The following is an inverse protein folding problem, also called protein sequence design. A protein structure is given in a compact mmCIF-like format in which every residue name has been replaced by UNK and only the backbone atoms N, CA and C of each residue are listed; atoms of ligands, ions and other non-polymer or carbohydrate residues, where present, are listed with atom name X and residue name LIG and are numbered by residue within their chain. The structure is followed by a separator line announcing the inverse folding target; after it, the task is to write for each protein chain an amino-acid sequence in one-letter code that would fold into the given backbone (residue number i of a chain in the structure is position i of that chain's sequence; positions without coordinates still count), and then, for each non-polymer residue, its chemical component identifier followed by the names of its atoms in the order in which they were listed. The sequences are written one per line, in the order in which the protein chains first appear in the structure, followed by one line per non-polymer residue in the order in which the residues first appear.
data_IF_841468978186
#
_entry.id   IF_841468978186
#
_cell.length_a   1.000
_cell.length_b   1.000
_cell.length_c   1.000
_cell.angle_alpha   90.00
_cell.angle_beta   90.00
_cell.angle_gamma   90.00
#
_symmetry.space_group_name_H-M   'P 1'
#
loop_
_entity.id
_entity.type
_entity.pdbx_description
1 polymer ?
#
# COMPACT_ATOMS: atom_id res chain seq x y z
N UNK A 1 -68.99 52.64 -29.04
CA UNK A 1 -68.44 52.45 -30.17
C UNK A 1 -67.87 51.42 -30.48
N UNK A 2 -68.09 50.17 -31.43
CA UNK A 2 -67.24 48.74 -31.70
C UNK A 2 -67.18 47.50 -30.41
N UNK A 3 -67.83 46.67 -30.38
CA UNK A 3 -68.14 45.28 -31.09
C UNK A 3 -67.27 44.43 -30.63
N UNK A 4 -67.88 43.36 -30.55
CA UNK A 4 -67.82 42.09 -30.41
C UNK A 4 -66.50 41.33 -29.23
N UNK A 5 -67.48 40.44 -28.76
CA UNK A 5 -67.35 39.12 -27.76
C UNK A 5 -66.91 38.07 -28.46
N UNK A 6 -66.21 36.94 -28.02
CA UNK A 6 -66.89 36.09 -26.60
C UNK A 6 -65.55 35.37 -26.01
N UNK A 7 -65.89 35.23 -24.55
CA UNK A 7 -65.58 33.87 -23.98
C UNK A 7 -64.23 32.86 -23.90
N UNK A 8 -63.77 32.66 -23.23
CA UNK A 8 -63.81 31.28 -22.46
C UNK A 8 -63.17 30.85 -21.07
N UNK A 9 -63.92 30.10 -20.25
CA UNK A 9 -63.00 29.43 -19.08
C UNK A 9 -62.47 29.36 -17.65
N UNK A 10 -63.26 29.69 -17.01
CA UNK A 10 -62.30 29.24 -15.24
C UNK A 10 -62.13 27.91 -15.74
N UNK A 11 -61.09 27.95 -14.99
CA UNK A 11 -60.46 26.46 -14.26
C UNK A 11 -59.83 26.97 -12.89
N UNK A 12 -60.41 25.73 -12.09
CA UNK A 12 -60.13 26.16 -10.58
C UNK A 12 -58.95 25.58 -9.94
N UNK A 13 -58.15 26.51 -8.59
CA UNK A 13 -57.24 25.69 -8.26
C UNK A 13 -56.91 24.42 -7.97
N UNK A 14 -55.73 23.89 -8.57
CA UNK A 14 -55.07 22.31 -8.00
C UNK A 14 -54.36 22.48 -6.98
N UNK A 15 -55.00 21.59 -5.89
CA UNK A 15 -53.68 21.36 -4.61
C UNK A 15 -52.21 21.06 -4.97
N UNK A 16 -51.12 21.53 -4.45
CA UNK A 16 -49.92 21.27 -3.81
C UNK A 16 -49.37 19.80 -3.62
N UNK A 17 -48.81 19.46 -4.68
CA UNK A 17 -48.31 18.10 -4.35
C UNK A 17 -46.32 18.50 -4.42
N UNK A 18 -46.32 17.82 -3.02
CA UNK A 18 -45.15 17.42 -2.34
C UNK A 18 -44.50 16.34 -3.12
N UNK A 19 -43.03 16.61 -3.50
CA UNK A 19 -42.51 15.69 -4.32
C UNK A 19 -42.15 14.22 -3.34
N UNK A 20 -43.23 13.39 -3.80
CA UNK A 20 -42.77 11.51 -3.20
C UNK A 20 -41.64 11.75 -3.80
N UNK A 21 -40.63 11.47 -2.80
CA UNK A 21 -38.98 10.94 -2.67
C UNK A 21 -39.31 9.36 -3.38
N UNK A 22 -39.43 9.09 -4.46
CA UNK A 22 -39.40 7.66 -4.92
C UNK A 22 -37.65 7.50 -3.98
N UNK A 23 -37.81 6.64 -2.83
CA UNK A 23 -37.27 5.84 -2.26
C UNK A 23 -37.27 4.51 -3.50
N UNK A 24 -36.29 4.47 -3.97
CA UNK A 24 -35.35 3.59 -4.75
C UNK A 24 -35.48 2.34 -3.51
N UNK A 25 -36.00 1.64 -4.08
CA UNK A 25 -35.50 0.12 -3.02
C UNK A 25 -34.18 -0.05 -3.20
N UNK A 26 -33.24 0.36 -2.29
CA UNK A 26 -31.83 -0.49 -2.48
C UNK A 26 -32.29 -1.74 -1.77
N UNK A 27 -32.76 -2.72 -2.75
CA UNK A 27 -32.53 -4.13 -2.27
C UNK A 27 -31.34 -4.25 -1.60
N UNK A 28 -31.20 -3.96 -0.52
CA UNK A 28 -30.01 -4.23 0.50
C UNK A 28 -29.84 -6.27 0.33
N UNK A 29 -29.61 -6.77 -0.30
CA UNK A 29 -28.81 -8.17 -0.78
C UNK A 29 -28.39 -8.33 1.09
N UNK A 30 -29.30 -8.56 1.84
CA UNK A 30 -28.66 -9.12 3.39
C UNK A 30 -27.38 -10.35 2.70
N UNK A 31 -26.70 -10.45 1.82
CA UNK A 31 -25.65 -11.47 1.61
C UNK A 31 -25.22 -11.72 2.63
N UNK A 32 -25.20 -13.12 2.93
CA UNK A 32 -24.01 -13.90 3.90
C UNK A 32 -22.50 -13.07 4.13
N UNK A 33 -22.45 -12.96 4.92
CA UNK A 33 -21.00 -12.39 4.87
C UNK A 33 -19.86 -13.75 4.44
N UNK A 34 -19.90 -13.65 3.47
CA UNK A 34 -18.95 -13.84 2.30
C UNK A 34 -17.63 -13.12 2.75
N UNK A 35 -16.78 -14.39 3.20
CA UNK A 35 -15.09 -14.09 3.47
C UNK A 35 -14.65 -14.02 2.28
N UNK A 36 -15.15 -14.48 1.17
CA UNK A 36 -14.27 -14.39 -0.10
C UNK A 36 -15.27 -14.17 -1.17
N UNK A 37 -14.97 -12.93 -2.74
CA UNK A 37 -15.49 -12.87 -3.56
C UNK A 37 -14.66 -13.46 -4.29
N UNK A 38 -15.51 -14.02 -5.52
CA UNK A 38 -14.39 -14.25 -6.37
C UNK A 38 -14.36 -13.28 -7.57
N UNK A 39 -13.12 -13.11 -7.73
CA UNK A 39 -12.19 -11.84 -8.86
C UNK A 39 -12.52 -11.32 -9.69
N UNK A 40 -13.50 -12.64 -10.44
CA UNK A 40 -14.52 -12.49 -11.75
C UNK A 40 -15.28 -11.63 -11.81
N UNK A 41 -16.20 -11.59 -10.54
CA UNK A 41 -17.62 -11.21 -10.30
C UNK A 41 -16.66 -9.29 -9.59
N UNK A 42 -15.96 -9.10 -9.34
CA UNK A 42 -15.52 -7.74 -9.09
C UNK A 42 -14.72 -7.30 -10.09
N UNK A 43 -13.93 -8.22 -10.77
CA UNK A 43 -13.59 -7.82 -12.67
C UNK A 43 -14.58 -7.37 -13.38
N UNK A 44 -15.93 -7.76 -12.93
CA UNK A 44 -17.19 -7.49 -14.44
C UNK A 44 -17.69 -6.23 -13.64
N UNK A 45 -17.62 -5.51 -12.50
CA UNK A 45 -17.46 -4.73 -11.79
C UNK A 45 -17.03 -3.39 -12.43
N UNK A 46 -15.94 -3.54 -13.10
CA UNK A 46 -14.57 -2.79 -13.25
C UNK A 46 -14.67 -2.86 -14.66
N UNK A 47 -15.81 -1.49 -15.25
CA UNK A 47 -15.94 -1.52 -16.77
C UNK A 47 -14.75 -0.55 -17.23
N UNK A 48 -13.49 -0.27 -17.06
CA UNK A 48 -12.18 0.32 -17.15
C UNK A 48 -11.09 0.26 -16.21
N UNK A 49 -9.91 0.10 -16.06
CA UNK A 49 -8.62 0.14 -15.71
C UNK A 49 -9.30 1.25 -14.04
N UNK A 50 -9.00 0.36 -13.18
CA UNK A 50 -9.81 1.26 -11.72
C UNK A 50 -8.22 2.06 -10.80
N UNK A 51 -9.33 2.85 -10.25
CA UNK A 51 -7.95 3.66 -9.49
C UNK A 51 -7.94 3.14 -7.88
N UNK A 52 -6.84 2.89 -6.86
CA UNK A 52 -6.80 2.24 -5.77
C UNK A 52 -8.18 2.86 -4.69
N UNK A 53 -8.75 3.67 -4.96
CA UNK A 53 -10.07 4.45 -4.46
C UNK A 53 -11.50 3.58 -5.17
N UNK A 54 -11.41 3.46 -6.12
CA UNK A 54 -12.66 2.80 -7.27
C UNK A 54 -12.41 1.77 -6.63
N UNK A 55 -11.06 0.86 -6.52
CA UNK A 55 -11.43 -0.57 -6.39
C UNK A 55 -11.47 -0.57 -4.76
N UNK A 56 -11.17 0.18 -4.37
CA UNK A 56 -11.12 -0.10 -2.92
C UNK A 56 -12.87 0.10 -2.33
N UNK A 57 -13.87 1.07 -3.17
CA UNK A 57 -14.80 1.10 -2.82
C UNK A 57 -16.15 -0.14 -3.36
N UNK A 58 -15.52 -0.77 -4.78
CA UNK A 58 -16.11 -1.54 -5.32
C UNK A 58 -15.88 -2.85 -4.35
N UNK A 59 -14.86 -3.48 -4.25
CA UNK A 59 -14.05 -4.12 -3.11
C UNK A 59 -14.97 -4.34 -1.69
N UNK A 60 -14.86 -3.03 -0.99
CA UNK A 60 -15.81 -2.78 0.37
C UNK A 60 -17.16 -3.18 0.22
N UNK A 61 -17.97 -2.78 -0.77
CA UNK A 61 -19.12 -3.27 -0.97
C UNK A 61 -19.32 -4.69 -0.76
N UNK A 62 -18.95 -5.45 -1.38
CA UNK A 62 -18.81 -6.78 -1.22
C UNK A 62 -19.10 -7.18 0.06
N UNK A 63 -18.13 -6.62 1.36
CA UNK A 63 -18.34 -6.78 2.26
C UNK A 63 -17.36 -8.34 3.10
N UNK A 64 -16.48 -8.53 1.97
CA UNK A 64 -15.01 -9.71 2.33
C UNK A 64 -13.73 -8.80 2.79
N UNK A 65 -13.60 -10.19 2.86
CA UNK A 65 -12.13 -10.01 3.47
C UNK A 65 -10.86 -10.33 2.32
N UNK A 66 -11.29 -10.70 1.26
CA UNK A 66 -10.93 -11.73 0.45
C UNK A 66 -10.69 -11.72 -0.97
N UNK A 67 -10.14 -11.70 -1.37
CA UNK A 67 -10.38 -11.89 -3.44
C UNK A 67 -9.96 -13.19 -4.04
N UNK A 68 -10.97 -14.09 -4.47
CA UNK A 68 -10.26 -15.82 -5.08
C UNK A 68 -10.16 -15.34 -6.84
N UNK A 69 -9.35 -15.46 -7.15
CA UNK A 69 -8.54 -15.56 -8.49
C UNK A 69 -9.31 -17.20 -8.78
N UNK A 70 -8.13 -17.80 -9.44
CA UNK A 70 -8.03 -19.14 -9.79
C UNK A 70 -8.63 -19.70 -8.57
N UNK A 71 -9.46 -21.19 -8.75
CA UNK A 71 -8.80 -22.05 -7.32
C UNK A 71 -7.33 -22.52 -6.92
N UNK A 72 -7.67 -22.48 -5.28
CA UNK A 72 -6.47 -23.37 -4.80
C UNK A 72 -7.07 -24.09 -3.33
N UNK A 73 -6.46 -24.62 -2.64
CA UNK A 73 -7.65 -25.50 -2.14
C UNK A 73 -7.35 -24.75 0.13
N UNK A 74 -7.02 -23.62 -0.24
CA UNK A 74 -7.50 -22.59 1.06
C UNK A 74 -8.76 -22.20 1.67
N UNK A 75 -8.64 -22.64 3.09
CA UNK A 75 -10.22 -22.24 3.41
C UNK A 75 -9.69 -21.03 3.83
N UNK A 76 -10.82 -20.44 4.45
CA UNK A 76 -11.00 -18.62 5.40
C UNK A 76 -10.09 -18.87 6.51
N UNK A 77 -10.20 -20.07 6.97
CA UNK A 77 -8.91 -19.80 8.27
C UNK A 77 -7.36 -19.74 8.05
N UNK A 78 -7.15 -20.74 7.09
CA UNK A 78 -5.79 -20.77 6.43
C UNK A 78 -5.67 -19.24 5.94
N UNK A 79 -6.52 -18.62 5.23
CA UNK A 79 -6.03 -17.09 4.75
C UNK A 79 -6.31 -16.11 6.11
N UNK A 80 -6.65 -16.46 6.82
CA UNK A 80 -7.08 -15.49 8.31
C UNK A 80 -5.23 -16.11 8.97
N UNK A 81 -4.58 -17.01 9.35
CA UNK A 81 -3.55 -17.37 9.13
C UNK A 81 -2.60 -16.51 8.35
N UNK A 82 -2.54 -16.66 6.96
CA UNK A 82 -1.55 -16.11 6.01
C UNK A 82 -1.83 -14.09 5.95
N UNK A 83 -2.81 -13.95 6.62
CA UNK A 83 -3.20 -12.94 7.19
C UNK A 83 -2.16 -12.12 8.00
N UNK A 84 -2.50 -13.06 9.68
CA UNK A 84 -1.29 -13.10 10.41
C UNK A 84 0.35 -13.16 10.12
N UNK A 85 0.23 -13.97 9.32
CA UNK A 85 1.58 -14.29 8.83
C UNK A 85 2.50 -13.06 7.97
N UNK A 86 1.36 -12.31 7.11
CA UNK A 86 1.44 -11.19 6.40
C UNK A 86 2.12 -10.32 7.75
N UNK A 87 1.52 -9.91 8.13
CA UNK A 87 1.43 -8.87 9.38
C UNK A 87 2.96 -9.08 10.04
N UNK A 88 3.13 -10.60 10.69
CA UNK A 88 3.94 -10.93 11.35
C UNK A 88 5.56 -10.33 10.45
N UNK A 89 5.53 -11.37 9.26
CA UNK A 89 6.55 -10.97 8.24
C UNK A 89 6.67 -9.41 7.91
N UNK A 90 6.17 -8.37 7.69
CA UNK A 90 6.07 -6.97 7.19
C UNK A 90 6.91 -6.15 8.48
N UNK A 91 6.13 -6.87 9.92
CA UNK A 91 7.13 -5.89 11.28
C UNK A 91 8.50 -6.46 11.17
N UNK A 92 8.47 -7.46 10.66
CA UNK A 92 9.77 -8.03 10.78
C UNK A 92 10.27 -7.50 9.84
N UNK A 93 10.61 -7.24 8.68
CA UNK A 93 11.48 -6.89 7.71
C UNK A 93 11.30 -5.06 7.91
N UNK A 94 10.53 -4.67 8.40
CA UNK A 94 10.37 -2.99 8.02
C UNK A 94 10.29 -2.23 7.28
N UNK A 95 9.51 -1.01 7.09
CA UNK A 95 9.35 -1.02 6.39
C UNK A 95 9.63 0.46 5.31
N UNK A 96 10.51 -0.51 4.58
CA UNK A 96 11.91 0.24 3.96
C UNK A 96 11.72 1.17 2.53
N UNK A 97 11.91 2.15 2.45
CA UNK A 97 12.12 2.48 0.40
C UNK A 97 13.64 2.23 0.53
N UNK A 98 13.36 1.34 -0.87
CA UNK A 98 15.07 1.39 -1.51
C UNK A 98 15.86 1.58 -2.15
N UNK A 99 15.38 3.01 -2.43
CA UNK A 99 16.41 3.82 -3.35
C UNK A 99 18.02 4.17 -2.55
N UNK A 100 18.04 3.78 -1.40
CA UNK A 100 19.35 3.95 -0.60
C UNK A 100 19.28 3.59 0.60
N UNK A 101 19.40 2.45 1.33
CA UNK A 101 19.44 2.05 2.97
C UNK A 101 20.65 3.48 3.59
N UNK A 102 19.80 3.75 4.00
CA UNK A 102 20.90 4.68 4.90
C UNK A 102 20.63 4.23 6.34
N UNK A 103 21.62 4.46 7.30
CA UNK A 103 21.28 3.84 8.96
C UNK A 103 20.66 2.70 9.38
N UNK A 104 20.05 2.60 10.05
CA UNK A 104 19.16 1.66 10.96
C UNK A 104 18.46 0.92 9.63
N UNK A 105 17.95 1.63 8.83
CA UNK A 105 17.13 0.87 7.22
C UNK A 105 17.91 0.27 7.06
N UNK A 106 19.78 0.32 6.86
CA UNK A 106 19.99 -1.23 6.12
C UNK A 106 20.28 -2.03 6.39
N UNK A 107 19.71 -2.18 8.30
CA UNK A 107 20.35 -3.70 8.40
C UNK A 107 18.86 -4.75 8.04
N UNK A 108 19.36 -5.37 7.40
CA UNK A 108 18.68 -6.43 7.15
C UNK A 108 18.63 -7.54 8.25
N UNK A 109 17.33 -8.37 8.75
CA UNK A 109 17.66 -9.37 9.53
C UNK A 109 17.10 -10.07 8.90
N UNK A 110 18.53 -11.11 8.14
CA UNK A 110 18.36 -12.75 7.52
C UNK A 110 17.47 -13.46 8.57
N UNK A 111 16.34 -13.92 7.75
CA UNK A 111 15.70 -15.38 8.62
C UNK A 111 16.07 -16.75 7.44
N UNK A 112 16.17 -17.52 8.31
CA UNK A 112 16.47 -18.79 7.58
C UNK A 112 14.57 -19.23 7.10
N UNK A 113 14.84 -20.05 5.73
CA UNK A 113 13.17 -20.81 5.58
C UNK A 113 12.91 -21.73 6.48
N UNK A 114 11.61 -21.00 7.15
CA UNK A 114 10.62 -21.74 7.64
C UNK A 114 9.57 -21.95 7.01
N UNK A 115 8.82 -22.88 7.79
CA UNK A 115 7.75 -23.67 7.64
C UNK A 115 6.59 -23.19 8.64
N UNK A 116 4.78 -22.79 7.98
CA UNK A 116 4.08 -22.61 9.13
C UNK A 116 2.85 -23.68 8.63
N UNK A 117 1.97 -24.05 10.06
CA UNK A 117 1.03 -24.97 10.19
C UNK A 117 -0.21 -24.06 10.01
N UNK A 118 -0.61 -24.39 8.72
CA UNK A 118 -1.97 -23.73 8.59
C UNK A 118 -3.15 -24.67 9.32
N UNK A 119 -4.44 -23.94 9.30
CA UNK A 119 -5.30 -24.56 9.82
C UNK A 119 -5.95 -26.14 9.86
N UNK A 120 -5.94 -26.16 8.08
CA UNK A 120 -6.53 -27.46 7.32
C UNK A 120 -5.34 -28.41 7.15
N UNK A 121 -4.82 -28.49 8.09
CA UNK A 121 -3.25 -29.46 8.21
C UNK A 121 -2.02 -28.55 7.36
N UNK A 122 -2.36 -28.15 6.53
CA UNK A 122 -1.41 -27.99 5.45
C UNK A 122 -0.08 -26.85 5.89
N UNK A 123 0.79 -27.37 5.42
CA UNK A 123 1.96 -26.79 5.87
C UNK A 123 2.39 -25.89 4.87
N UNK A 124 2.80 -24.52 4.68
CA UNK A 124 3.40 -23.98 4.10
C UNK A 124 5.30 -23.43 4.34
N UNK A 125 6.03 -23.64 3.34
CA UNK A 125 6.76 -23.06 3.17
C UNK A 125 7.50 -21.82 2.63
N UNK A 126 8.13 -21.01 3.50
CA UNK A 126 8.51 -19.27 3.37
C UNK A 126 9.63 -19.34 3.20
N UNK A 127 10.13 -18.69 1.92
CA UNK A 127 11.87 -18.29 1.53
C UNK A 127 11.55 -16.71 1.09
N UNK A 128 12.59 -16.09 1.88
CA UNK A 128 12.54 -14.40 1.54
C UNK A 128 12.97 -14.72 -0.13
N UNK A 129 12.77 -13.96 -1.12
CA UNK A 129 13.25 -14.23 -2.54
C UNK A 129 13.09 -12.39 -3.03
N UNK A 130 12.42 -11.50 -2.37
CA UNK A 130 12.99 -10.35 -3.13
C UNK A 130 12.73 -9.21 -2.45
N UNK A 131 13.27 -8.29 -2.72
CA UNK A 131 12.41 -6.84 -2.04
C UNK A 131 12.44 -5.70 -2.62
N UNK A 132 11.54 -4.88 -2.15
CA UNK A 132 11.19 -3.76 -3.02
C UNK A 132 11.08 -2.65 -2.78
N UNK A 133 10.90 -1.25 -3.14
CA UNK A 133 10.49 -0.30 -2.03
C UNK A 133 9.37 -0.18 -1.21
N UNK A 134 8.42 -0.82 -1.88
CA UNK A 134 6.94 -1.10 -1.18
C UNK A 134 6.24 -2.23 -1.02
N UNK A 135 6.98 -3.19 -1.14
CA UNK A 135 6.93 -4.52 -0.89
C UNK A 135 7.66 -5.55 -0.68
N UNK A 136 7.89 -6.87 -0.34
CA UNK A 136 8.44 -8.12 -0.07
C UNK A 136 7.90 -8.73 -0.94
N UNK A 137 8.42 -9.79 -1.68
CA UNK A 137 7.98 -10.99 -2.24
C UNK A 137 8.97 -12.29 -1.77
N UNK A 138 8.17 -13.21 -1.68
CA UNK A 138 8.44 -14.65 -0.74
C UNK A 138 8.28 -15.98 -1.50
N UNK A 139 8.84 -16.42 -1.80
CA UNK A 139 8.33 -17.92 -2.26
C UNK A 139 7.38 -18.79 -1.12
N UNK A 140 6.00 -19.20 -1.38
CA UNK A 140 5.35 -19.37 -0.50
C UNK A 140 5.30 -21.45 -1.12
N UNK A 141 5.29 -21.95 -0.61
CA UNK A 141 5.63 -23.59 -0.83
C UNK A 141 4.55 -24.42 -0.30
N UNK A 142 3.84 -24.59 -1.32
CA UNK A 142 2.04 -25.14 -0.77
C UNK A 142 2.05 -26.49 -1.58
N UNK A 143 2.58 -27.98 -0.48
CA UNK A 143 2.08 -29.25 -1.59
C UNK A 143 3.41 -29.61 -2.56
N UNK A 144 4.61 -28.88 -2.24
CA UNK A 144 5.23 -29.11 -3.15
C UNK A 144 6.02 -28.44 -4.37
N UNK A 145 4.59 -27.39 -4.20
CA UNK A 145 4.15 -26.30 -5.20
C UNK A 145 4.83 -25.26 -4.56
N UNK A 146 5.67 -24.20 -5.65
CA UNK A 146 5.56 -22.76 -5.91
C UNK A 146 4.60 -21.91 -6.53
N UNK A 147 4.79 -20.64 -5.18
CA UNK A 147 3.86 -19.80 -5.55
C UNK A 147 4.61 -18.22 -5.36
N UNK A 148 3.85 -17.22 -5.60
CA UNK A 148 4.51 -15.69 -4.99
C UNK A 148 3.37 -15.39 -3.95
N UNK A 149 4.36 -15.19 -2.66
CA UNK A 149 3.78 -14.26 -2.19
C UNK A 149 3.70 -12.65 -2.03
N UNK A 150 3.26 -11.78 -2.31
CA UNK A 150 3.70 -10.36 -2.58
C UNK A 150 2.73 -9.88 -1.23
N UNK A 151 3.97 -9.15 -0.64
CA UNK A 151 3.42 -8.32 0.54
C UNK A 151 3.57 -7.07 0.71
N UNK A 152 2.72 -6.15 0.70
CA UNK A 152 3.08 -4.44 0.68
C UNK A 152 3.29 -4.12 2.09
N UNK A 153 4.16 -3.46 2.81
CA UNK A 153 4.83 -2.77 3.72
C UNK A 153 3.72 -1.73 4.07
N UNK A 154 2.63 -1.55 3.59
CA UNK A 154 2.05 0.02 3.48
C UNK A 154 0.88 -0.74 3.57
N UNK A 155 -0.41 -1.55 4.05
CA UNK A 155 -1.37 -1.70 3.51
C UNK A 155 -2.74 -0.44 3.62
N UNK A 156 -2.21 0.09 3.70
CA UNK A 156 -3.00 1.03 4.33
C UNK A 156 -3.33 2.37 3.11
N UNK A 157 -2.19 2.44 2.27
CA UNK A 157 -1.23 3.13 1.02
C UNK A 157 -2.62 2.73 -0.06
N UNK A 158 -2.74 4.05 0.01
CA UNK A 158 -4.11 4.21 -1.95
C UNK A 158 -3.43 5.17 -3.00
N UNK A 159 -2.25 4.29 -3.06
CA UNK A 159 -1.27 5.03 -4.66
C UNK A 159 -1.40 4.14 -5.50
N UNK A 160 -0.18 4.03 -6.32
CA UNK A 160 0.02 3.32 -7.56
C UNK A 160 0.67 2.24 -7.22
N UNK A 161 1.26 1.95 -6.56
CA UNK A 161 2.00 0.46 -5.56
C UNK A 161 1.77 0.28 -4.25
N UNK A 162 0.34 0.96 -3.97
CA UNK A 162 -0.64 0.40 -2.57
C UNK A 162 -1.45 -0.85 -3.21
N UNK A 163 -1.79 -1.49 -2.09
CA UNK A 163 -2.10 -2.99 -2.39
C UNK A 163 -3.73 -2.82 -3.14
N UNK A 164 -4.34 -1.88 -2.92
CA UNK A 164 -5.67 -1.59 -3.36
C UNK A 164 -5.42 -1.12 -4.85
N UNK A 165 -4.28 -0.50 -5.75
CA UNK A 165 -3.97 -0.01 -6.88
C UNK A 165 -3.64 -1.36 -7.39
N UNK A 166 -2.28 -1.95 -6.95
CA UNK A 166 -1.74 -3.32 -7.93
C UNK A 166 -2.83 -4.49 -7.66
N UNK A 167 -3.38 -5.20 -6.53
CA UNK A 167 -4.66 -6.18 -6.78
C UNK A 167 -5.82 -5.06 -7.24
N UNK A 168 -5.86 -4.08 -7.87
CA UNK A 168 -6.97 -3.68 -8.56
C UNK A 168 -7.15 -3.89 -9.74
N UNK A 169 -5.83 -3.64 -10.44
CA UNK A 169 -4.74 -3.95 -11.70
C UNK A 169 -5.16 -6.09 -11.83
N UNK A 170 -4.86 -6.39 -11.10
CA UNK A 170 -4.95 -7.73 -11.03
C UNK A 170 -5.93 -8.70 -11.17
N UNK A 171 -7.37 -8.14 -10.47
CA UNK A 171 -8.40 -7.79 -10.36
C UNK A 171 -9.20 -8.13 -11.45
N UNK A 172 -8.62 -6.70 -12.20
CA UNK A 172 -9.31 -6.14 -13.31
C UNK A 172 -9.01 -6.88 -14.76
N UNK A 173 -7.84 -7.07 -14.79
CA UNK A 173 -7.18 -8.28 -15.53
C UNK A 173 -7.51 -9.20 -15.92
N UNK A 174 -8.06 -9.87 -14.85
CA UNK A 174 -8.64 -11.64 -14.31
C UNK A 174 -9.30 -11.98 -15.93
N UNK A 175 -10.55 -11.12 -16.25
CA UNK A 175 -11.27 -11.31 -17.51
C UNK A 175 -11.02 -10.45 -18.62
N UNK A 176 -9.86 -10.55 -18.76
CA UNK A 176 -9.18 -9.97 -19.73
C UNK A 176 -8.34 -10.66 -20.55
N UNK A 177 -7.73 -10.62 -22.31
CA UNK A 177 -6.83 -11.57 -23.26
C UNK A 177 -5.63 -10.94 -22.56
N UNK A 178 -5.09 -10.70 -21.69
CA UNK A 178 -3.63 -10.10 -21.60
C UNK A 178 -2.79 -11.60 -21.37
N UNK A 179 -1.50 -11.56 -22.06
CA UNK A 179 -0.29 -12.81 -21.61
C UNK A 179 0.43 -11.88 -20.66
N UNK A 180 1.07 -13.28 -20.14
CA UNK A 180 2.24 -12.47 -19.17
C UNK A 180 2.20 -12.32 -18.22
N UNK A 181 0.75 -12.00 -17.58
CA UNK A 181 0.50 -11.73 -16.15
C UNK A 181 0.53 -12.33 -15.09
N UNK A 182 1.24 -13.03 -14.04
CA UNK A 182 0.60 -13.80 -12.64
C UNK A 182 -0.39 -14.18 -12.80
N UNK A 183 -0.70 -15.72 -12.54
CA UNK A 183 -1.90 -15.81 -11.99
C UNK A 183 -2.48 -15.49 -10.79
N UNK A 184 -3.61 -14.71 -10.47
CA UNK A 184 -3.81 -14.43 -8.77
C UNK A 184 -4.67 -15.67 -8.30
N UNK A 185 -4.50 -16.05 -7.14
CA UNK A 185 -4.66 -17.45 -7.06
C UNK A 185 -5.62 -16.33 -5.52
N UNK A 186 -5.14 -15.57 -4.32
CA UNK A 186 -5.79 -15.00 -3.64
C UNK A 186 -5.44 -13.51 -3.16
N UNK A 187 -5.98 -12.78 -2.69
CA UNK A 187 -5.66 -11.16 -2.21
C UNK A 187 -6.50 -11.17 -0.78
N UNK A 188 -5.97 -10.02 0.06
CA UNK A 188 -5.94 -9.33 0.70
C UNK A 188 -5.90 -7.85 0.67
N UNK A 189 -6.96 -6.76 0.17
CA UNK A 189 -6.33 -6.12 -0.35
C UNK A 189 -6.23 -4.87 1.11
N UNK A 190 -7.31 -5.27 2.02
CA UNK A 190 -6.94 -4.35 3.36
C UNK A 190 -6.21 -5.18 4.14
N UNK A 191 -5.33 -6.04 4.21
CA UNK A 191 -4.16 -6.68 4.97
C UNK A 191 -2.64 -6.50 4.07
N UNK A 192 -3.10 -6.22 3.10
CA UNK A 192 -2.08 -5.63 2.03
C UNK A 192 -1.18 -7.17 1.31
N UNK A 193 -1.66 -8.02 1.13
CA UNK A 193 -0.69 -8.94 -0.09
C UNK A 193 -1.70 -10.10 -0.47
N UNK A 194 -1.15 -10.02 -1.72
CA UNK A 194 -1.21 -11.56 -2.66
C UNK A 194 -0.70 -12.70 -3.30
N UNK A 195 -1.45 -13.66 -3.85
CA UNK A 195 -0.93 -14.65 -4.11
C UNK A 195 -0.93 -14.65 -5.16
N UNK A 196 0.43 -15.21 -6.13
CA UNK A 196 -0.02 -15.41 -7.41
C UNK A 196 1.18 -16.70 -7.94
N UNK A 197 0.91 -17.26 -9.02
CA UNK A 197 1.74 -18.11 -9.53
C UNK A 197 3.13 -17.61 -9.16
N UNK A 198 4.02 -18.64 -9.32
CA UNK A 198 5.81 -18.55 -9.16
C UNK A 198 6.23 -18.24 -10.62
N UNK A 199 7.01 -17.64 -11.26
CA UNK A 199 7.47 -17.55 -12.42
C UNK A 199 9.18 -17.62 -12.20
N UNK A 200 9.93 -18.67 -12.72
CA UNK A 200 10.88 -18.99 -13.07
C UNK A 200 11.23 -18.17 -14.04
N UNK A 201 12.41 -17.58 -14.42
CA UNK A 201 13.03 -16.88 -15.65
C UNK A 201 13.63 -18.43 -16.58
N UNK A 202 14.12 -19.22 -15.80
CA UNK A 202 14.38 -20.42 -16.29
C UNK A 202 13.45 -21.20 -17.08
N UNK A 203 12.24 -21.38 -16.18
CA UNK A 203 10.79 -21.82 -16.43
C UNK A 203 10.49 -21.48 -17.71
N UNK A 204 10.02 -22.38 -18.82
CA UNK A 204 9.41 -21.98 -20.16
C UNK A 204 7.69 -21.37 -19.61
N UNK A 205 6.82 -21.39 -18.71
CA UNK A 205 5.92 -21.58 -18.11
C UNK A 205 5.66 -19.81 -18.06
N UNK A 206 5.95 -18.88 -18.91
CA UNK A 206 5.71 -17.62 -19.20
C UNK A 206 4.69 -17.54 -18.96
N UNK A 207 3.63 -17.67 -17.96
CA UNK A 207 2.03 -17.67 -17.91
C UNK A 207 1.46 -18.36 -18.85
N UNK A 208 0.56 -19.13 -18.69
CA UNK A 208 -0.23 -19.53 -19.48
C UNK A 208 -1.82 -19.04 -20.22
N UNK A 209 -1.89 -17.76 -19.89
CA UNK A 209 -2.94 -16.55 -20.72
C UNK A 209 -2.57 -16.66 -21.45
N UNK A 210 -3.20 -16.81 -22.57
CA UNK A 210 -3.12 -16.28 -24.24
C UNK A 210 -4.34 -14.98 -24.12
N UNK A 211 -3.78 -13.57 -25.27
CA UNK A 211 -4.06 -12.80 -25.65
C UNK A 211 -3.02 -11.84 -26.23
N UNK A 212 -3.64 -10.36 -26.11
CA UNK A 212 -2.48 -8.94 -25.86
C UNK A 212 -1.31 -9.37 -25.04
N UNK A 213 0.13 -8.90 -25.58
CA UNK A 213 1.05 -8.23 -24.90
C UNK A 213 0.36 -7.53 -23.95
N UNK A 214 0.67 -7.15 -22.48
CA UNK A 214 0.35 -5.75 -21.37
C UNK A 214 0.94 -4.53 -22.30
N UNK A 215 1.81 -3.91 -22.83
CA UNK A 215 2.08 -2.70 -23.84
C UNK A 215 0.76 -2.47 -24.54
N UNK A 216 0.59 -3.44 -25.28
CA UNK A 216 -0.62 -3.33 -26.75
C UNK A 216 -1.83 -3.04 -26.15
N UNK A 217 -2.40 -3.74 -24.87
CA UNK A 217 -3.42 -3.67 -24.31
C UNK A 217 -3.71 -2.46 -23.93
N UNK A 218 -2.86 -1.97 -22.93
CA UNK A 218 -2.36 -0.62 -22.18
C UNK A 218 -2.70 0.75 -23.29
N UNK A 219 -2.13 0.65 -24.40
CA UNK A 219 -2.14 1.56 -25.80
C UNK A 219 -4.38 1.67 -26.01
N UNK A 220 -4.69 -0.03 -25.83
CA UNK A 220 -6.10 0.10 -26.37
C UNK A 220 -6.80 1.25 -25.32
N UNK A 221 -6.49 0.85 -23.70
CA UNK A 221 -7.14 1.53 -22.93
C UNK A 221 -6.55 3.11 -22.79
N UNK A 222 -6.13 3.47 -23.44
CA UNK A 222 -5.43 4.78 -23.00
C UNK A 222 -4.81 5.06 -22.02
N UNK A 223 -3.89 3.85 -21.50
CA UNK A 223 -3.13 3.62 -20.46
C UNK A 223 -1.70 3.78 -20.80
N UNK A 224 -0.69 4.10 -19.87
CA UNK A 224 0.84 4.30 -20.21
C UNK A 224 1.60 3.62 -18.80
N UNK A 225 2.89 2.86 -19.24
CA UNK A 225 3.48 2.16 -17.65
C UNK A 225 4.62 3.66 -17.56
N UNK A 226 5.00 3.97 -16.66
CA UNK A 226 5.70 5.33 -16.22
C UNK A 226 7.51 4.60 -16.22
N UNK A 227 7.65 2.97 -16.08
CA UNK A 227 9.35 2.34 -16.10
C UNK A 227 9.08 1.71 -17.74
N UNK A 228 9.01 2.46 -19.08
CA UNK A 228 9.31 1.90 -19.88
C UNK A 228 10.71 1.46 -20.30
N UNK A 229 11.67 2.41 -19.38
CA UNK A 229 13.41 1.66 -19.20
C UNK A 229 13.05 0.32 -18.37
N UNK A 230 14.09 0.07 -18.62
CA UNK A 230 14.29 -1.34 -18.12
C UNK A 230 14.40 -1.95 -17.06
N UNK A 231 14.09 -0.58 -16.11
CA UNK A 231 14.65 -0.73 -14.49
C UNK A 231 13.89 -1.74 -13.87
N UNK A 232 12.33 -2.14 -14.44
CA UNK A 232 11.50 -2.92 -14.00
C UNK A 232 10.91 -4.18 -14.56
N UNK A 233 11.23 -4.03 -15.72
CA UNK A 233 11.11 -5.18 -16.92
C UNK A 233 12.22 -6.07 -16.79
N UNK A 234 12.18 -7.04 -16.22
CA UNK A 234 13.17 -8.42 -16.28
C UNK A 234 14.02 -8.54 -14.90
N UNK A 235 13.72 -7.97 -13.61
CA UNK A 235 15.03 -8.35 -12.63
C UNK A 235 13.49 -9.02 -11.44
N UNK A 236 13.50 -10.53 -11.71
CA UNK A 236 13.13 -11.53 -10.49
C UNK A 236 11.71 -11.79 -10.28
N UNK A 237 11.28 -12.48 -11.26
CA UNK A 237 9.69 -13.35 -11.11
C UNK A 237 8.99 -12.46 -10.96
N UNK A 238 8.82 -11.32 -11.39
CA UNK A 238 7.25 -10.50 -11.16
C UNK A 238 7.50 -9.78 -12.70
N UNK A 239 6.46 -10.02 -13.52
CA UNK A 239 7.01 -9.49 -14.88
C UNK A 239 6.48 -8.22 -15.33
N UNK A 240 5.64 -7.12 -14.76
CA UNK A 240 5.07 -6.27 -14.63
C UNK A 240 4.67 -5.64 -12.87
N UNK A 241 5.68 -4.65 -12.53
CA UNK A 241 4.84 -3.36 -11.72
C UNK A 241 3.48 -3.01 -12.53
N UNK A 242 2.69 -3.63 -12.11
CA UNK A 242 1.54 -2.64 -12.16
C UNK A 242 0.86 -1.79 -11.33
N UNK A 243 2.02 -1.38 -10.73
CA UNK A 243 1.28 -0.01 -9.79
C UNK A 243 1.69 0.84 -10.77
N UNK A 244 2.80 0.64 -11.52
CA UNK A 244 3.15 1.76 -12.45
C UNK A 244 2.40 2.52 -13.67
N UNK A 245 1.26 1.40 -13.76
CA UNK A 245 -0.12 1.89 -14.92
C UNK A 245 -0.30 3.22 -14.45
N UNK A 246 -0.84 4.30 -15.47
CA UNK A 246 -1.53 5.51 -15.25
C UNK A 246 -2.19 5.94 -16.88
N UNK A 247 -3.38 6.82 -16.48
CA UNK A 247 -3.74 7.32 -18.02
C UNK A 247 -3.19 8.61 -18.62
N UNK A 248 -2.67 8.25 -20.01
CA UNK A 248 -2.41 9.06 -20.70
C UNK A 248 -2.65 10.56 -20.61
N UNK A 249 -3.65 10.75 -20.36
CA UNK A 249 -4.38 12.18 -20.00
C UNK A 249 -3.78 12.77 -19.06
N UNK A 250 -3.07 11.97 -17.61
CA UNK A 250 -2.25 12.34 -16.05
C UNK A 250 -1.08 12.98 -17.05
N UNK A 251 -0.61 12.39 -18.12
CA UNK A 251 0.99 13.30 -18.39
C UNK A 251 1.20 14.55 -19.53
N UNK A 252 -0.15 14.80 -19.39
CA UNK A 252 -0.57 16.80 -20.26
C UNK A 252 -0.61 17.61 -19.60
N UNK A 253 -0.77 17.73 -18.19
CA UNK A 253 -1.17 18.64 -17.28
C UNK A 253 0.28 20.05 -17.35
N UNK A 254 -0.56 21.16 -17.77
CA UNK A 254 0.33 22.16 -17.90
C UNK A 254 -0.01 23.24 -17.42
N UNK A 255 -1.19 23.16 -17.15
CA UNK A 255 -1.25 24.48 -15.78
C UNK A 255 -2.71 23.96 -14.62
N UNK A 256 -2.72 24.97 -13.67
CA UNK A 256 -3.99 24.64 -12.65
C UNK A 256 -5.15 24.78 -13.12
N UNK A 257 -5.95 25.16 -14.19
CA UNK A 257 -6.84 25.30 -14.73
C UNK A 257 -7.40 23.67 -15.50
N UNK A 258 -5.96 23.02 -16.31
CA UNK A 258 -6.29 21.95 -16.89
C UNK A 258 -6.45 20.80 -15.63
N UNK A 259 -5.75 21.10 -14.56
CA UNK A 259 -6.15 20.36 -13.30
C UNK A 259 -7.39 20.22 -12.87
N UNK A 260 -7.84 21.75 -12.67
CA UNK A 260 -8.63 21.43 -12.56
C UNK A 260 -10.14 20.80 -13.57
N UNK A 261 -9.99 21.08 -14.52
CA UNK A 261 -10.71 20.37 -15.24
C UNK A 261 -10.60 18.99 -14.99
N UNK A 262 -9.89 18.21 -15.19
CA UNK A 262 -9.32 17.21 -14.76
C UNK A 262 -10.30 16.26 -14.07
N UNK A 263 -10.20 17.29 -12.52
CA UNK A 263 -11.21 16.86 -11.45
C UNK A 263 -12.31 17.22 -11.65
N UNK A 264 -12.93 17.98 -12.08
CA UNK A 264 -14.42 18.54 -12.66
C UNK A 264 -14.75 17.66 -13.61
N UNK A 265 -14.23 16.69 -14.47
CA UNK A 265 -14.76 16.15 -15.74
C UNK A 265 -15.67 14.96 -15.29
N UNK A 266 -15.95 14.64 -14.46
CA UNK A 266 -16.84 12.98 -13.89
C UNK A 266 -15.94 12.28 -14.23
N UNK A 267 -14.66 12.59 -14.82
CA UNK A 267 -13.62 11.10 -14.95
C UNK A 267 -13.43 10.63 -14.06
N UNK A 268 -14.26 10.47 -13.21
CA UNK A 268 -13.57 10.28 -11.17
C UNK A 268 -12.78 8.28 -11.77
N UNK A 269 -13.86 8.17 -13.05
CA UNK A 269 -13.17 6.70 -13.26
C UNK A 269 -11.51 6.58 -14.23
N UNK A 270 -11.20 7.68 -14.99
CA UNK A 270 -9.97 7.42 -15.73
C UNK A 270 -9.01 9.07 -15.66
N UNK A 271 -9.31 9.93 -15.04
CA UNK A 271 -8.29 10.93 -14.80
C UNK A 271 -7.28 11.06 -13.97
N UNK A 272 -7.49 10.63 -12.84
CA UNK A 272 -6.68 9.80 -11.78
C UNK A 272 -6.21 8.89 -11.17
N UNK A 273 -6.33 8.01 -11.85
CA UNK A 273 -5.70 6.74 -10.96
C UNK A 273 -4.44 6.76 -10.04
N UNK A 274 -4.97 6.66 -8.69
CA UNK A 274 -3.72 6.22 -7.53
C UNK A 274 -2.83 6.05 -7.61
N UNK A 275 -1.63 7.34 -7.92
CA UNK A 275 -0.54 7.12 -7.59
C UNK A 275 0.45 7.79 -8.77
N UNK A 276 0.55 8.41 -9.60
CA UNK A 276 0.92 9.34 -10.33
C UNK A 276 0.85 10.83 -9.70
N UNK A 277 2.40 11.54 -9.81
CA UNK A 277 2.28 12.58 -9.04
C UNK A 277 1.13 13.68 -9.75
N UNK A 278 1.14 15.19 -8.97
CA UNK A 278 0.48 15.82 -9.50
C UNK A 278 1.16 16.36 -10.62
N UNK A 279 0.69 16.62 -11.91
CA UNK A 279 2.13 16.47 -13.14
C UNK A 279 2.34 17.33 -12.68
N UNK A 280 3.43 17.47 -13.99
CA UNK A 280 4.40 18.67 -13.91
C UNK A 280 4.04 20.09 -14.72
N UNK A 281 2.80 20.58 -13.77
CA UNK A 281 2.61 21.89 -14.16
C UNK A 281 3.88 22.73 -14.10
N UNK A 282 4.59 23.32 -14.95
CA UNK A 282 5.50 24.30 -14.75
C UNK A 282 5.38 25.00 -13.95
N UNK A 283 4.57 25.97 -13.69
CA UNK A 283 4.77 26.95 -13.13
C UNK A 283 4.09 27.05 -11.61
N UNK A 284 5.07 27.21 -10.52
CA UNK A 284 5.17 26.78 -9.49
C UNK A 284 3.86 27.32 -8.53
N UNK A 285 4.04 28.03 -8.63
CA UNK A 285 1.95 29.01 -7.44
C UNK A 285 1.05 28.28 -8.33
N UNK A 286 0.55 27.90 -9.83
CA UNK A 286 0.09 27.17 -9.91
C UNK A 286 -0.38 25.33 -9.78
N UNK A 287 1.41 24.80 -9.93
CA UNK A 287 1.56 24.13 -8.62
C UNK A 287 1.40 24.05 -7.49
N UNK A 288 1.11 25.02 -6.62
CA UNK A 288 0.71 25.11 -4.88
C UNK A 288 -0.85 25.11 -5.01
N UNK A 289 -1.39 25.89 -5.90
CA UNK A 289 -2.94 25.76 -6.04
C UNK A 289 -3.21 24.29 -6.24
N UNK A 290 -2.98 23.32 -7.50
CA UNK A 290 -3.40 22.22 -7.67
C UNK A 290 -2.85 21.46 -6.10
N UNK A 291 -2.03 21.59 -5.52
CA UNK A 291 -1.75 20.83 -4.33
C UNK A 291 -2.72 21.31 -3.40
N UNK A 292 -3.04 22.32 -2.94
CA UNK A 292 -3.81 22.15 -2.31
C UNK A 292 -5.59 21.96 -2.31
N UNK A 293 -5.97 22.09 -3.68
CA UNK A 293 -7.10 21.39 -4.01
C UNK A 293 -7.22 20.06 -4.70
N UNK A 294 -6.18 19.48 -4.11
CA UNK A 294 -5.92 18.23 -4.11
C UNK A 294 -6.25 17.48 -3.45
N UNK A 295 -5.81 18.49 -1.86
CA UNK A 295 -5.98 17.71 -0.44
C UNK A 295 -7.68 17.92 -0.07
N UNK A 296 -8.48 18.48 -1.00
CA UNK A 296 -9.93 18.94 -0.69
C UNK A 296 -10.74 17.14 -1.11
N UNK A 297 -10.12 16.53 -2.34
CA UNK A 297 -10.37 15.30 -2.41
C UNK A 297 -9.45 14.32 -1.85
N UNK A 298 -9.98 13.43 -0.99
CA UNK A 298 -9.79 11.98 -0.62
C UNK A 298 -8.67 11.24 -1.64
N UNK A 299 -9.09 11.05 -2.65
CA UNK A 299 -8.70 10.13 -3.19
C UNK A 299 -7.50 10.74 -3.85
N UNK A 300 -6.72 11.89 -3.70
CA UNK A 300 -5.77 12.02 -3.98
C UNK A 300 -4.85 12.35 -2.93
N UNK A 301 -5.42 13.00 -1.81
CA UNK A 301 -4.43 13.47 -0.33
C UNK A 301 -3.11 12.55 -0.30
N UNK A 302 -2.98 11.01 -0.34
CA UNK A 302 -2.19 10.17 -0.09
C UNK A 302 -0.68 10.71 -1.00
N UNK A 303 -1.00 11.09 -2.63
CA UNK A 303 -0.28 11.63 -3.07
C UNK A 303 -0.13 13.02 -3.48
N UNK A 304 -0.64 14.46 -2.83
CA UNK A 304 -0.26 15.47 -2.16
C UNK A 304 0.88 15.29 -1.50
N UNK A 305 1.57 14.51 -0.70
CA UNK A 305 2.28 14.78 0.11
C UNK A 305 3.60 14.15 -0.65
N UNK A 306 3.31 13.23 -1.86
CA UNK A 306 4.57 12.47 -2.62
C UNK A 306 5.11 13.40 -3.20
N UNK A 307 3.68 14.13 -4.40
CA UNK A 307 4.14 15.16 -5.05
C UNK A 307 4.93 16.76 -4.43
N UNK A 308 4.58 16.93 -3.01
CA UNK A 308 5.27 17.66 -2.30
C UNK A 308 6.49 17.83 -2.19
N UNK A 309 6.76 16.55 -1.25
CA UNK A 309 8.26 16.47 -1.07
C UNK A 309 9.26 15.91 -1.89
N UNK A 310 9.19 15.17 -3.15
CA UNK A 310 9.81 14.91 -4.05
C UNK A 310 10.92 15.92 -4.24
N UNK A 311 11.88 15.66 -3.32
CA UNK A 311 13.29 16.86 -3.55
C UNK A 311 13.87 16.06 -5.32
N UNK A 312 13.69 15.52 -6.01
CA UNK A 312 14.16 16.07 -7.30
C UNK A 312 13.19 16.72 -7.97
N UNK A 313 12.40 16.94 -7.87
CA UNK A 313 11.17 17.96 -8.75
C UNK A 313 11.42 19.50 -8.35
N UNK A 314 11.95 19.76 -7.76
CA UNK A 314 11.58 21.23 -7.03
C UNK A 314 10.28 22.03 -6.92
N UNK A 315 9.60 21.12 -6.79
CA UNK A 315 7.54 20.97 -6.73
C UNK A 315 7.39 22.48 -6.19
N UNK A 316 8.04 23.14 -5.12
CA UNK A 316 7.83 24.38 -4.24
C UNK A 316 9.15 25.02 -4.07
N UNK A 317 9.04 26.49 -4.15
CA UNK A 317 9.96 27.13 -4.56
C UNK A 317 10.79 27.30 -3.13
N UNK A 318 10.19 27.30 -1.84
CA UNK A 318 10.49 27.57 -1.13
C UNK A 318 10.50 26.72 0.41
N UNK A 319 10.89 26.19 1.67
CA UNK A 319 10.31 25.46 2.63
C UNK A 319 9.69 25.54 3.38
N UNK A 320 8.99 27.06 3.56
CA UNK A 320 7.85 27.30 3.93
C UNK A 320 6.23 26.72 3.41
N UNK A 321 6.42 26.86 2.23
CA UNK A 321 5.20 26.21 0.97
C UNK A 321 5.34 24.41 1.48
N UNK A 322 6.53 23.91 1.43
CA UNK A 322 6.72 22.62 1.84
C UNK A 322 5.82 22.32 3.28
N UNK A 323 6.27 23.28 3.86
CA UNK A 323 6.23 23.03 5.86
C UNK A 323 4.23 23.56 5.88
N UNK A 324 3.96 24.62 4.80
CA UNK A 324 2.27 24.80 5.27
C UNK A 324 1.61 23.12 4.90
N UNK A 325 2.13 22.72 2.90
CA UNK A 325 1.29 21.88 2.56
C UNK A 325 1.49 20.43 3.49
N UNK A 326 2.90 20.08 4.01
CA UNK A 326 2.73 18.87 4.72
C UNK A 326 2.08 19.01 6.03
N UNK A 327 1.93 20.26 6.63
CA UNK A 327 1.31 21.07 7.92
C UNK A 327 -0.69 20.71 7.56
N UNK A 328 -1.04 21.02 6.73
CA UNK A 328 -2.34 20.95 6.33
C UNK A 328 -2.49 19.40 5.64
N UNK A 329 -1.70 18.76 5.65
CA UNK A 329 -1.54 17.12 5.04
C UNK A 329 -1.56 16.11 6.71
N UNK A 330 -1.27 17.04 7.63
CA UNK A 330 -1.11 16.51 9.22
C UNK A 330 -2.70 16.20 9.47
N UNK A 331 -3.78 16.93 8.81
CA UNK A 331 -4.95 17.34 9.50
C UNK A 331 -5.88 16.38 8.54
N UNK A 332 -5.17 15.15 7.58
CA UNK A 332 -5.60 13.84 7.24
C UNK A 332 -4.96 12.78 7.80
N UNK A 333 -5.54 11.53 8.62
CA UNK A 333 -4.86 10.82 8.61
C UNK A 333 -4.31 9.65 7.33
N UNK A 334 -5.19 9.81 6.33
CA UNK A 334 -4.35 8.88 5.30
C UNK A 334 -3.06 9.46 4.64
N UNK A 335 -3.12 11.10 4.88
CA UNK A 335 -1.89 11.45 4.21
C UNK A 335 -0.43 11.78 5.62
N UNK A 336 -0.91 12.03 6.74
CA UNK A 336 -0.24 12.41 7.94
C UNK A 336 0.89 11.49 7.47
N UNK A 337 1.11 10.03 7.31
CA UNK A 337 2.28 9.19 6.99
C UNK A 337 3.43 9.57 6.05
N UNK A 338 2.87 9.91 5.01
CA UNK A 338 3.41 10.70 3.78
C UNK A 338 3.80 11.69 4.23
N UNK A 339 3.24 12.56 5.12
CA UNK A 339 3.82 13.66 5.27
C UNK A 339 5.38 14.26 6.07
N UNK A 340 5.29 13.03 7.28
CA UNK A 340 6.61 12.47 7.66
C UNK A 340 7.68 12.04 6.71
N UNK A 341 7.41 11.03 5.96
CA UNK A 341 8.18 10.17 5.17
C UNK A 341 8.99 11.05 3.99
N UNK A 342 8.20 12.57 3.69
CA UNK A 342 8.70 13.41 2.65
C UNK A 342 9.40 14.52 3.29
N UNK A 343 8.78 14.85 4.63
CA UNK A 343 9.75 15.59 5.44
C UNK A 343 10.86 14.98 6.05
N UNK A 344 11.69 13.67 5.63
CA UNK A 344 12.97 13.40 6.22
C UNK A 344 14.22 14.22 5.25
N UNK A 345 14.12 14.76 4.15
CA UNK A 345 14.88 15.77 3.36
C UNK A 345 15.51 16.52 4.73
N UNK A 346 15.23 16.88 5.39
CA UNK A 346 15.64 17.92 6.20
C UNK A 346 16.01 17.95 7.40
N UNK A 347 17.33 17.88 7.93
CA UNK A 347 17.46 17.77 8.93
C UNK A 347 17.86 18.98 9.71
N UNK A 348 17.49 19.83 9.48
CA UNK A 348 17.88 21.45 9.65
C UNK A 348 16.27 21.91 10.15
N UNK A 349 16.06 22.54 11.55
CA UNK A 349 15.31 23.38 12.73
C UNK A 349 13.87 23.16 12.41
N UNK A 350 13.47 23.61 10.94
CA UNK A 350 11.69 24.65 10.92
C UNK A 350 11.04 22.82 10.79
N UNK A 351 11.42 21.80 9.96
CA UNK A 351 9.85 20.64 9.58
C UNK A 351 10.10 19.81 10.96
N UNK A 352 10.91 20.19 12.13
CA UNK A 352 10.79 19.09 13.65
C UNK A 352 9.55 19.18 14.08
N UNK A 353 8.59 20.37 14.56
CA UNK A 353 7.40 20.24 15.00
C UNK A 353 5.98 20.04 14.35
N UNK A 354 6.47 19.55 13.27
CA UNK A 354 5.75 19.11 12.28
C UNK A 354 6.11 17.29 12.14
N UNK A 355 6.89 16.84 12.65
CA UNK A 355 7.60 15.43 12.29
C UNK A 355 6.72 14.91 14.13
N UNK A 356 6.85 16.06 15.24
CA UNK A 356 6.72 15.51 16.69
C UNK A 356 4.32 15.67 16.37
N UNK A 357 4.10 16.48 15.74
CA UNK A 357 2.99 16.90 15.86
C UNK A 357 2.17 15.39 14.57
N UNK A 358 2.96 14.95 13.80
CA UNK A 358 2.85 13.92 13.00
C UNK A 358 2.59 12.51 13.93
N UNK A 359 3.59 12.28 14.63
CA UNK A 359 3.58 11.51 15.96
C UNK A 359 2.34 10.91 16.20
N UNK A 360 1.35 11.58 16.41
CA UNK A 360 0.15 11.52 17.24
C UNK A 360 -0.72 10.56 15.82
N UNK A 361 -0.55 10.64 14.95
CA UNK A 361 -0.88 9.60 14.41
C UNK A 361 -0.33 8.11 13.80
N UNK A 362 -1.06 7.04 13.79
CA UNK A 362 -0.76 5.60 13.52
C UNK A 362 0.31 5.33 12.83
N UNK A 363 -0.20 5.94 11.67
CA UNK A 363 0.33 5.76 10.40
C UNK A 363 1.66 6.28 10.49
N UNK A 364 1.91 7.86 10.98
CA UNK A 364 2.93 8.58 11.14
C UNK A 364 4.09 7.66 11.75
N UNK A 365 3.70 7.03 12.71
CA UNK A 365 4.75 6.61 13.31
C UNK A 365 5.09 5.53 13.19
N UNK A 366 4.85 4.43 11.78
CA UNK A 366 5.10 4.07 11.51
C UNK A 366 6.83 4.15 10.04
N UNK A 367 6.18 5.33 9.59
CA UNK A 367 7.05 6.21 8.79
C UNK A 367 8.33 6.78 9.44
N UNK A 368 7.73 7.54 10.34
CA UNK A 368 9.07 8.13 11.47
C UNK A 368 9.91 7.00 11.83
N UNK A 369 9.35 5.74 12.64
CA UNK A 369 10.40 4.51 12.82
C UNK A 369 11.43 4.29 11.89
N UNK A 370 11.02 4.82 10.43
CA UNK A 370 12.22 4.13 9.62
C UNK A 370 13.33 5.53 9.40
N UNK A 371 13.62 6.68 10.80
CA UNK A 371 14.58 7.69 10.21
C UNK A 371 14.53 7.82 12.03
N UNK A 372 14.87 6.99 12.83
CA UNK A 372 15.09 7.70 14.43
C UNK A 372 16.32 7.55 14.41
N UNK A 373 16.53 7.00 13.62
CA UNK A 373 18.74 7.36 13.82
C UNK A 373 19.20 8.72 13.46
N UNK A 374 18.52 8.90 12.64
CA UNK A 374 18.69 10.17 12.00
C UNK A 374 18.19 11.65 13.11
N UNK A 375 17.49 10.86 14.08
CA UNK A 375 16.63 12.42 15.15
C UNK A 375 17.64 12.64 15.54
N UNK A 376 17.79 14.44 15.97
CA UNK A 376 18.89 14.73 17.01
C UNK A 376 18.70 13.48 18.41
N UNK A 377 20.31 13.37 18.41
CA UNK A 377 21.06 12.74 19.29
C UNK A 377 20.56 12.62 20.86
N UNK A 378 19.59 13.80 21.40
CA UNK A 378 19.44 13.12 22.65
C UNK A 378 17.86 12.95 22.60
N UNK A 379 17.11 13.15 21.86
CA UNK A 379 15.62 12.59 21.10
C UNK A 379 15.69 10.94 21.05
N UNK A 380 16.58 10.47 20.29
CA UNK A 380 16.62 8.96 20.19
C UNK A 380 16.62 7.69 21.03
N UNK A 381 16.84 7.89 22.15
CA UNK A 381 16.75 7.05 23.27
C UNK A 381 15.26 7.22 23.69
N UNK A 382 14.94 8.33 23.86
CA UNK A 382 13.34 8.60 24.25
C UNK A 382 12.17 7.98 23.18
N UNK A 383 12.61 8.32 21.79
CA UNK A 383 11.61 7.68 20.87
C UNK A 383 11.70 6.14 20.24
N UNK A 384 13.02 5.37 20.93
CA UNK A 384 13.08 4.31 20.44
C UNK A 384 12.71 3.44 21.80
N UNK A 385 12.61 3.58 23.36
CA UNK A 385 12.02 3.54 23.89
C UNK A 385 10.29 3.29 24.12
N UNK A 386 9.76 4.61 23.84
CA UNK A 386 8.25 4.93 23.13
C UNK A 386 7.62 3.43 22.30
N UNK A 387 8.63 3.61 21.60
CA UNK A 387 8.49 2.31 20.16
C UNK A 387 8.30 1.28 20.92
N UNK A 388 9.10 0.96 21.60
CA UNK A 388 8.93 -0.81 21.97
C UNK A 388 7.76 -0.62 22.66
N UNK A 389 7.41 0.16 23.92
CA UNK A 389 6.62 0.38 24.82
C UNK A 389 5.02 0.25 23.90
N UNK A 390 4.96 1.13 22.71
CA UNK A 390 3.63 1.60 22.22
C UNK A 390 3.27 0.85 21.06
N UNK A 391 4.54 0.32 20.35
CA UNK A 391 3.89 0.48 19.15
C UNK A 391 4.76 -0.80 18.28
N UNK A 392 4.15 -2.06 18.42
CA UNK A 392 4.53 -3.15 17.91
C UNK A 392 5.17 -3.61 16.58
N UNK A 393 4.70 -2.93 15.62
CA UNK A 393 4.72 -2.66 14.00
C UNK A 393 6.12 -1.83 13.79
N UNK A 394 6.63 -1.04 15.20
CA UNK A 394 8.00 -0.12 14.76
C UNK A 394 9.08 -1.25 15.64
N UNK A 395 9.36 -2.07 16.18
CA UNK A 395 9.76 -2.59 17.19
C UNK A 395 11.00 -2.98 16.68
N UNK A 396 10.94 -3.47 15.17
CA UNK A 396 12.58 -4.23 14.36
C UNK A 396 13.23 -2.68 13.92
N UNK A 397 12.27 -1.65 13.69
CA UNK A 397 13.10 -0.33 13.31
C UNK A 397 13.49 0.24 14.65
N UNK A 398 13.12 -0.18 15.59
CA UNK A 398 13.85 0.70 16.89
C UNK A 398 14.77 -0.26 17.30
N UNK A 399 15.04 -1.67 17.09
CA UNK A 399 15.84 -2.63 17.87
C UNK A 399 17.19 -2.36 17.05
N UNK A 400 16.61 -1.93 15.09
CA UNK A 400 18.29 -1.59 14.40
C UNK A 400 18.61 -0.38 14.33
N UNK A 401 18.11 0.56 15.29
CA UNK A 401 18.06 1.87 15.87
C UNK A 401 19.12 2.31 16.61
N UNK A 402 19.24 1.24 18.01
CA UNK A 402 20.49 1.10 18.84
C UNK A 402 21.52 1.47 18.81
N UNK A 403 22.38 1.04 17.88
CA UNK A 403 23.13 1.15 16.64
C UNK A 403 23.94 2.84 16.95
N UNK A 404 22.44 3.26 16.66
CA UNK A 404 23.04 4.59 16.49
C UNK A 404 23.10 5.71 18.04
N UNK A 405 23.07 5.16 18.83
CA UNK A 405 23.28 5.54 20.35
C UNK A 405 24.81 5.16 20.72
N UNK A 406 24.96 6.14 21.94
CA UNK A 406 26.30 5.97 22.59
C UNK A 406 25.98 4.58 23.81
N UNK A 407 27.02 4.72 24.48
CA UNK A 407 26.99 2.86 24.84
C UNK A 407 26.30 3.24 26.24
N UNK A 408 25.92 3.98 27.20
CA UNK A 408 25.16 4.28 28.45
C UNK A 408 23.39 3.93 27.73
N UNK A 409 22.80 4.15 26.76
CA UNK A 409 21.59 5.20 26.18
C UNK A 409 21.72 3.45 25.18
N UNK A 410 22.72 2.79 24.55
CA UNK A 410 22.65 1.39 23.82
C UNK A 410 22.21 0.22 24.79
N UNK A 411 22.88 0.16 25.67
CA UNK A 411 22.87 -0.76 26.75
C UNK A 411 21.19 -0.72 27.67
N UNK A 412 21.02 0.71 27.54
CA UNK A 412 19.34 1.27 28.11
C UNK A 412 17.82 0.50 26.96
N UNK A 413 18.14 0.54 25.79
CA UNK A 413 17.52 0.71 24.78
C UNK A 413 17.61 -1.33 24.77
N UNK A 414 18.82 -1.75 24.77
CA UNK A 414 18.93 -3.36 24.80
C UNK A 414 17.94 -3.66 25.68
N UNK A 415 18.57 -3.33 26.61
CA UNK A 415 18.06 -4.17 28.15
C UNK A 415 16.17 -3.98 28.00
N UNK A 416 15.43 -2.81 27.53
CA UNK A 416 14.66 -2.45 27.02
C UNK A 416 13.48 -3.37 25.80
N UNK A 417 14.60 -3.13 24.64
CA UNK A 417 13.99 -4.23 23.68
C UNK A 417 13.99 -5.92 23.94
N UNK A 418 14.78 -6.16 24.42
CA UNK A 418 15.00 -7.64 25.62
C UNK A 418 13.44 -8.34 25.56
N UNK A 419 13.01 -7.38 26.12
CA UNK A 419 11.40 -7.58 26.79
C UNK A 419 10.48 -7.69 25.33
N UNK A 420 10.55 -7.46 24.31
CA UNK A 420 9.88 -7.70 23.33
C UNK A 420 10.33 -8.98 22.00
N UNK A 421 9.66 -9.78 21.86
CA UNK A 421 10.06 -11.49 21.23
C UNK A 421 10.46 -10.49 19.83
N UNK A 422 10.32 -9.57 19.03
CA UNK A 422 10.58 -9.07 17.96
C UNK A 422 11.98 -8.64 17.88
N UNK A 423 11.91 -7.48 19.03
CA UNK A 423 12.57 -6.69 19.14
C UNK A 423 13.88 -7.71 19.33
N UNK A 424 13.53 -8.48 20.60
CA UNK A 424 14.85 -9.57 21.14
C UNK A 424 15.51 -10.22 19.75
N UNK A 425 14.55 -10.76 18.80
CA UNK A 425 14.80 -11.39 17.64
C UNK A 425 16.09 -10.71 16.96
N UNK A 426 15.41 -9.14 16.30
CA UNK A 426 16.63 -8.37 15.73
C UNK A 426 17.85 -7.72 16.61
N UNK A 427 17.80 -7.78 17.90
CA UNK A 427 18.65 -7.49 18.85
C UNK A 427 19.43 -8.57 18.74
N UNK A 428 19.30 -10.09 19.01
CA UNK A 428 20.39 -11.01 18.95
C UNK A 428 20.96 -11.01 17.71
N UNK A 429 20.52 -10.93 16.49
CA UNK A 429 20.55 -11.33 15.45
C UNK A 429 22.03 -9.68 14.68
N UNK A 430 22.02 -8.59 15.67
CA UNK A 430 22.43 -8.05 15.20
C UNK A 430 23.69 -7.69 16.07
N UNK A 431 23.27 -7.68 17.39
CA UNK A 431 24.78 -7.84 18.47
C UNK A 431 25.07 -8.99 18.95
N UNK A 432 24.38 -9.98 19.27
CA UNK A 432 24.75 -10.95 19.93
C UNK A 432 24.56 -12.52 18.36
N UNK A 433 25.31 -12.21 17.09
CA UNK A 433 25.53 -13.27 16.18
C UNK A 433 26.31 -14.58 16.29
N UNK A 434 27.04 -14.96 17.57
CA UNK A 434 27.43 -16.29 17.62
C UNK A 434 26.07 -16.53 18.70
N UNK A 435 25.07 -16.53 19.14
CA UNK A 435 24.07 -17.01 19.84
C UNK A 435 22.99 -17.35 19.54
N UNK A 436 23.23 -18.53 18.30
CA UNK A 436 21.79 -18.69 17.00
C UNK A 436 20.86 -19.19 17.79
N UNK A 437 20.91 -20.05 18.88
CA UNK A 437 20.29 -20.70 19.55
C UNK A 437 19.03 -19.53 20.33
N UNK A 438 19.47 -18.78 20.68
CA UNK A 438 18.79 -17.42 21.34
C UNK A 438 17.96 -16.96 20.34
N UNK A 439 18.78 -16.51 18.81
CA UNK A 439 18.26 -15.93 18.12
C UNK A 439 16.46 -16.43 17.17
N UNK A 440 17.18 -18.03 17.29
CA UNK A 440 15.99 -18.81 17.05
C UNK A 440 14.54 -19.30 17.79
N UNK A 441 15.29 -19.12 19.01
CA UNK A 441 14.25 -18.99 20.26
C UNK A 441 13.20 -17.71 19.98
N UNK A 442 13.84 -16.73 20.00
CA UNK A 442 13.15 -14.92 20.08
C UNK A 442 12.12 -15.60 18.61
N UNK A 443 12.77 -15.65 18.05
CA UNK A 443 12.05 -15.94 16.39
C UNK A 443 10.55 -16.88 16.32
N UNK A 444 10.90 -18.21 17.19
CA UNK A 444 9.60 -18.45 17.20
C UNK A 444 8.95 -17.77 18.61
N UNK A 445 9.23 -17.39 19.53
CA UNK A 445 8.65 -16.93 20.43
C UNK A 445 7.80 -15.55 19.68
N UNK A 446 8.29 -14.72 18.75
CA UNK A 446 7.67 -13.85 18.30
C UNK A 446 6.56 -14.36 16.95
N UNK A 447 6.52 -15.60 16.23
CA UNK A 447 5.66 -15.95 15.43
C UNK A 447 4.73 -16.94 16.40
N UNK A 448 5.12 -16.93 17.78
CA UNK A 448 3.55 -17.53 18.53
C UNK A 448 2.98 -16.33 19.19
N UNK A 449 3.54 -15.14 19.57
CA UNK A 449 2.89 -14.08 19.63
C UNK A 449 1.98 -13.83 18.74
N UNK A 450 2.19 -13.66 17.57
CA UNK A 450 1.24 -13.43 16.31
C UNK A 450 0.65 -14.76 15.80
N UNK A 451 0.05 -15.40 16.94
CA UNK A 451 -0.59 -16.51 16.88
C UNK A 451 -0.44 -18.03 15.63
N UNK A 452 0.83 -18.13 15.45
CA UNK A 452 1.82 -18.73 14.11
C UNK A 452 2.50 -20.23 14.68
N UNK A 453 2.48 -21.29 14.63
CA UNK A 453 3.63 -21.66 14.93
C UNK A 453 4.19 -22.25 13.61
N UNK A 454 5.68 -22.19 14.12
CA UNK A 454 6.55 -21.90 12.86
C UNK A 454 7.52 -22.87 13.31
N UNK A 455 8.57 -23.67 12.33
CA UNK A 455 9.48 -24.35 12.82
C UNK A 455 10.47 -24.17 10.79
N UNK A 456 11.64 -23.90 11.89
CA UNK A 456 12.82 -23.92 10.66
C UNK A 456 13.18 -24.99 10.11
N UNK A 457 13.24 -24.72 8.62
CA UNK A 457 13.76 -25.65 7.58
C UNK A 457 15.33 -25.91 7.39
N UNK A 458 16.00 -27.26 8.08
CA UNK A 458 17.17 -27.22 7.84
C UNK A 458 17.77 -27.41 6.37
N UNK A 459 18.56 -26.84 6.79
CA UNK A 459 19.47 -26.40 4.92
C UNK A 459 19.54 -27.47 4.29
N UNK A 460 19.71 -28.79 4.70
CA UNK A 460 19.70 -30.00 4.15
C UNK A 460 18.47 -30.70 3.19
N UNK A 461 17.44 -29.73 3.46
CA UNK A 461 15.86 -30.33 2.99
C UNK A 461 15.38 -29.41 1.64
N UNK A 462 16.05 -28.89 1.49
CA UNK A 462 15.43 -27.54 0.36
C UNK A 462 16.28 -28.00 -1.09
#
# INVERSE_FOLDING_TARGET
MKVFLPSTTNFPQAPFFSPKHTQTRRTVFSGSNQAIVPGSLLSSRLTQWPSAFAFKKVFEEQNSAYIQGKPLPLSTESLKKIDRLSRALRYLNGNYSTREPKGAARLMVPFPPFTVDLDDGKKVTIIQNGRGTVSNVYEFILGGKKYALKMYKDPERLDTHGSYSEIGAFTYLLNKPVKGIPELFFANPKEGWLLTSWYDEKSADKGKRTGLDLFTFLKHESMEHTNTGNENVGFSNFVYDLGGIHPVASSKLTSFLDFQKLLSSGHDKKAMNAGYRIPEIPDKAERKKALYSALDHPQLRSQVMKSAGLRTLKCLSNDDDIVDILGKGLNYPESAGRAIFYADGVAESDRYPLFVKALRYKNSLLEASKFIDKLPYETRLPSILKIFRSYPSGRALAARAISSLNEPDKQTAIKEGMKYPLSRFVINTLFNSSKKHEQWQAFHDYFREAGLDVKMVQAKSI
#
